data_IF_854643762756
#
_entry.id   IF_854643762756
#
_cell.length_a   1.000
_cell.length_b   1.000
_cell.length_c   1.000
_cell.angle_alpha   90.00
_cell.angle_beta   90.00
_cell.angle_gamma   90.00
#
_symmetry.space_group_name_H-M   'P 1'
#
loop_
_entity.id
_entity.type
_entity.pdbx_description
1 polymer ?
#
# COMPACT_ATOMS: atom_id res chain seq x y z
N UNK A 1 -17.72 -3.77 9.94
CA UNK A 1 -17.66 -3.65 11.41
C UNK A 1 -17.76 -1.91 11.81
N UNK A 2 -18.01 -1.28 12.31
CA UNK A 2 -18.11 0.06 12.70
C UNK A 2 -16.50 0.63 13.18
N UNK A 3 -16.12 1.29 12.82
CA UNK A 3 -14.86 2.24 12.21
C UNK A 3 -14.69 2.26 14.14
N UNK A 4 -13.83 1.46 14.93
CA UNK A 4 -13.31 2.13 16.68
C UNK A 4 -12.36 2.84 16.62
N UNK A 5 -12.37 3.35 17.55
CA UNK A 5 -11.14 4.39 17.56
C UNK A 5 -9.84 3.21 18.50
N UNK A 6 -8.71 3.64 18.54
CA UNK A 6 -7.82 3.02 19.58
C UNK A 6 -7.75 3.06 20.64
N UNK A 7 -8.52 4.87 20.78
CA UNK A 7 -8.79 4.82 22.28
C UNK A 7 -10.22 3.68 22.91
N UNK A 8 -10.78 3.26 22.53
CA UNK A 8 -11.84 2.52 22.92
C UNK A 8 -11.39 1.07 22.93
N UNK A 9 -10.34 0.69 22.37
CA UNK A 9 -9.83 -0.40 22.46
C UNK A 9 -8.91 -0.46 23.02
N UNK A 10 -8.44 0.04 24.28
CA UNK A 10 -7.47 0.53 25.10
C UNK A 10 -5.99 0.94 24.50
N UNK A 11 -5.78 1.34 23.15
CA UNK A 11 -4.34 1.33 22.54
C UNK A 11 -4.35 3.08 21.54
N UNK A 12 -4.65 3.86 22.85
CA UNK A 12 -5.04 5.51 22.68
C UNK A 12 -3.37 5.87 22.11
N UNK A 13 -2.40 5.61 22.51
CA UNK A 13 -0.95 5.82 22.31
C UNK A 13 -0.76 5.65 20.94
N UNK A 14 -1.45 4.35 20.07
CA UNK A 14 -0.78 3.93 18.88
C UNK A 14 -0.51 4.84 17.64
N UNK A 15 -1.56 6.00 17.93
CA UNK A 15 -2.16 7.16 16.71
C UNK A 15 -0.94 8.07 16.87
N UNK A 16 -0.70 8.30 18.27
CA UNK A 16 0.38 9.45 18.66
C UNK A 16 1.89 8.95 18.09
N UNK A 17 2.05 7.49 18.84
CA UNK A 17 3.01 7.11 18.64
C UNK A 17 3.81 6.43 16.66
N UNK A 18 2.83 5.77 16.44
CA UNK A 18 2.76 5.33 15.04
C UNK A 18 2.22 6.07 13.78
N UNK A 19 1.51 6.78 13.95
CA UNK A 19 0.59 7.75 12.70
C UNK A 19 0.99 9.12 12.57
N UNK A 20 0.90 9.92 13.54
CA UNK A 20 0.77 10.93 13.71
C UNK A 20 2.14 11.56 13.92
N UNK A 21 3.70 10.84 14.77
CA UNK A 21 4.54 11.36 14.88
C UNK A 21 5.10 12.10 13.77
N UNK A 22 6.09 13.69 13.76
CA UNK A 22 6.25 14.40 12.69
C UNK A 22 7.86 14.25 12.57
N UNK A 23 8.08 15.11 11.35
CA UNK A 23 8.84 14.63 10.14
C UNK A 23 9.22 15.85 9.67
N UNK A 24 10.25 16.73 9.47
CA UNK A 24 9.95 17.89 8.78
C UNK A 24 8.65 18.93 8.74
N UNK A 25 7.93 18.64 9.71
CA UNK A 25 6.54 19.74 10.31
C UNK A 25 5.30 18.65 9.16
N UNK A 26 5.67 17.72 8.69
CA UNK A 26 4.50 16.35 8.74
C UNK A 26 4.48 15.28 9.57
N UNK A 27 3.09 15.26 9.85
CA UNK A 27 2.98 13.75 10.30
C UNK A 27 3.52 12.71 9.30
N UNK A 28 3.81 11.84 10.03
CA UNK A 28 3.82 10.24 9.44
C UNK A 28 3.17 9.99 8.27
N UNK A 29 1.76 9.75 8.94
CA UNK A 29 0.76 9.73 7.59
C UNK A 29 1.01 10.26 6.34
N UNK A 30 1.24 11.65 6.33
CA UNK A 30 1.61 12.54 4.88
C UNK A 30 2.85 12.27 4.28
N UNK A 31 3.66 12.23 5.11
CA UNK A 31 4.95 11.35 4.26
C UNK A 31 5.11 10.32 3.61
N UNK A 32 4.24 9.16 4.46
CA UNK A 32 3.84 7.92 3.99
C UNK A 32 2.85 7.87 2.33
N UNK A 33 2.12 8.76 2.76
CA UNK A 33 0.85 8.70 1.36
C UNK A 33 1.62 9.69 0.18
N UNK A 34 2.63 10.34 0.31
CA UNK A 34 3.10 11.28 -0.47
C UNK A 34 4.55 10.32 -0.96
N UNK A 35 4.89 9.66 -0.29
CA UNK A 35 6.23 9.00 -0.80
C UNK A 35 7.52 9.72 -0.61
N UNK A 36 7.24 10.39 -0.22
CA UNK A 36 8.69 12.08 0.09
C UNK A 36 10.02 11.32 1.11
N UNK A 37 9.62 9.97 1.16
CA UNK A 37 10.98 9.06 1.85
C UNK A 37 11.92 8.86 0.69
N UNK A 38 11.03 8.37 -0.43
CA UNK A 38 11.99 8.01 -1.75
C UNK A 38 11.98 9.28 -2.29
N UNK A 39 12.13 10.06 -2.21
CA UNK A 39 13.22 11.44 -2.49
C UNK A 39 14.61 11.87 -2.19
N UNK A 40 15.45 11.69 -3.08
CA UNK A 40 16.75 11.54 -2.72
C UNK A 40 16.89 13.00 -2.23
N UNK A 41 16.55 13.97 -1.97
CA UNK A 41 16.99 15.18 -1.62
C UNK A 41 16.02 15.77 -0.27
N UNK A 42 15.50 14.73 0.31
CA UNK A 42 14.55 14.97 1.98
C UNK A 42 15.64 14.68 2.73
N UNK A 43 16.18 15.61 3.49
CA UNK A 43 16.99 15.49 4.03
C UNK A 43 16.31 15.20 5.81
N UNK A 44 15.30 14.52 6.08
CA UNK A 44 14.58 13.77 6.76
C UNK A 44 14.51 12.28 6.38
N UNK A 45 14.90 11.78 5.23
CA UNK A 45 14.78 10.58 4.84
C UNK A 45 15.51 9.66 5.02
N UNK A 46 16.72 9.70 6.12
CA UNK A 46 17.54 8.94 7.23
C UNK A 46 16.72 8.46 8.31
N UNK A 47 16.11 10.07 9.23
CA UNK A 47 15.83 9.37 10.40
C UNK A 47 14.27 8.97 10.55
N UNK A 48 13.87 9.14 9.02
CA UNK A 48 12.18 8.39 9.07
C UNK A 48 12.48 7.12 8.82
N UNK A 49 13.08 6.53 7.73
CA UNK A 49 13.43 5.15 7.83
C UNK A 49 13.93 4.60 8.95
N UNK A 50 14.61 5.36 9.70
CA UNK A 50 15.17 4.32 10.67
C UNK A 50 14.15 4.07 11.62
N UNK A 51 13.50 5.58 12.06
CA UNK A 51 11.89 5.13 12.92
C UNK A 51 10.54 4.39 12.52
N UNK A 52 10.65 4.24 11.39
CA UNK A 52 9.81 3.83 10.43
C UNK A 52 9.79 1.86 10.43
N UNK A 53 11.48 1.67 10.44
CA UNK A 53 11.80 -0.03 10.84
C UNK A 53 11.84 -0.49 12.47
N UNK A 54 12.29 0.76 13.18
CA UNK A 54 12.37 0.70 14.69
C UNK A 54 10.94 -0.15 14.95
N UNK A 55 9.91 1.24 14.70
CA UNK A 55 8.80 1.31 14.76
C UNK A 55 7.71 -0.38 14.19
N UNK A 56 8.35 -0.80 12.99
CA UNK A 56 7.58 -1.73 12.29
C UNK A 56 8.31 -3.08 12.78
N UNK A 57 9.13 -3.60 13.48
CA UNK A 57 9.98 -4.21 14.30
C UNK A 57 8.99 -4.35 15.95
N UNK A 58 9.05 -3.51 16.39
CA UNK A 58 8.39 -3.29 17.63
C UNK A 58 7.01 -3.19 17.79
N UNK A 59 6.18 -2.49 16.77
CA UNK A 59 4.80 -2.46 17.07
C UNK A 59 4.17 -4.05 17.41
N UNK A 60 2.90 -4.47 17.67
CA UNK A 60 2.56 -5.82 18.06
C UNK A 60 1.48 -6.25 17.16
N UNK A 61 1.01 -7.43 17.29
CA UNK A 61 -0.30 -7.74 16.39
C UNK A 61 -1.65 -6.66 16.83
N UNK A 62 -1.85 -6.41 17.96
CA UNK A 62 -3.45 -6.01 18.47
C UNK A 62 -3.36 -4.79 18.10
N UNK A 63 -2.24 -4.04 18.77
CA UNK A 63 -1.79 -2.78 17.68
C UNK A 63 -1.41 -2.71 16.50
N UNK A 64 -1.59 -3.41 16.01
CA UNK A 64 -1.93 -3.69 14.50
C UNK A 64 -3.55 -3.49 13.73
N UNK A 65 -4.21 -4.59 14.02
CA UNK A 65 -5.40 -4.64 14.48
C UNK A 65 -6.19 -3.62 14.85
N UNK A 66 -5.85 -2.89 16.01
CA UNK A 66 -6.35 -1.19 16.28
C UNK A 66 -6.22 -0.17 15.14
N UNK A 67 -4.82 -0.33 14.68
CA UNK A 67 -5.04 0.65 13.47
C UNK A 67 -5.97 0.61 12.39
N UNK A 68 -5.75 -1.35 11.94
CA UNK A 68 -6.21 -1.53 10.80
C UNK A 68 -8.23 -1.51 10.75
N UNK A 69 -8.26 -1.22 11.76
CA UNK A 69 -9.87 -1.03 12.44
C UNK A 69 -10.59 0.31 12.37
N UNK A 70 -9.44 1.45 11.73
CA UNK A 70 -10.07 2.58 12.55
C UNK A 70 -9.81 3.40 10.93
N UNK A 71 -9.56 4.54 11.27
CA UNK A 71 -9.76 5.77 10.09
C UNK A 71 -8.54 5.71 8.82
N UNK A 72 -8.70 6.20 7.62
CA UNK A 72 -7.52 5.96 7.11
C UNK A 72 -6.26 5.60 6.98
N UNK A 73 -5.88 6.68 7.69
CA UNK A 73 -4.60 7.95 7.90
C UNK A 73 -3.75 5.73 9.12
N UNK A 74 -4.37 5.57 9.50
CA UNK A 74 -4.48 4.45 10.70
C UNK A 74 -3.86 3.34 9.92
N UNK A 75 -5.21 3.40 9.04
CA UNK A 75 -5.22 1.74 8.00
C UNK A 75 -3.50 2.03 7.05
N UNK A 76 -3.46 3.48 6.72
CA UNK A 76 -2.91 3.82 5.85
C UNK A 76 -0.83 3.53 6.62
N UNK A 77 -0.84 3.60 7.77
CA UNK A 77 0.14 3.49 8.45
C UNK A 77 0.54 1.95 8.98
N UNK A 78 -0.70 1.58 8.92
CA UNK A 78 -0.31 -0.01 9.74
C UNK A 78 0.11 -0.95 8.09
N UNK A 79 -0.42 -0.70 6.94
CA UNK A 79 -0.41 -1.31 6.08
C UNK A 79 1.49 -1.06 5.51
N UNK A 80 2.01 -0.19 5.57
CA UNK A 80 3.23 0.27 5.54
C UNK A 80 4.12 -0.63 6.53
N UNK A 81 3.68 -0.65 8.33
CA UNK A 81 4.98 -1.25 8.96
C UNK A 81 4.61 -3.25 8.53
N UNK A 82 3.42 -3.11 8.31
CA UNK A 82 3.12 -5.16 7.68
C UNK A 82 4.28 -5.10 6.88
N UNK A 83 4.30 -4.14 5.71
CA UNK A 83 4.85 -4.55 4.55
C UNK A 83 6.39 -4.71 4.57
N UNK A 84 6.58 -3.68 5.73
CA UNK A 84 8.05 -3.32 5.97
C UNK A 84 8.48 -4.41 6.73
N UNK A 85 8.21 -5.16 7.87
CA UNK A 85 8.25 -6.25 8.58
C UNK A 85 7.67 -7.03 7.89
N UNK A 86 7.04 -7.26 6.75
CA UNK A 86 6.84 -8.79 5.98
C UNK A 86 6.00 -9.54 6.99
N UNK A 87 4.93 -8.94 7.94
CA UNK A 87 4.19 -9.35 9.04
C UNK A 87 2.84 -10.23 7.47
N UNK A 88 2.89 -11.39 7.36
CA UNK A 88 2.06 -12.58 6.47
C UNK A 88 1.20 -12.83 6.91
N UNK A 89 1.47 -12.97 8.11
CA UNK A 89 -0.42 -13.18 9.13
C UNK A 89 -1.56 -12.42 8.67
N UNK A 90 -0.87 -11.02 8.50
CA UNK A 90 -2.10 -9.89 7.75
C UNK A 90 -2.30 -10.28 6.78
N UNK A 91 -2.15 -11.13 6.23
CA UNK A 91 -1.81 -10.80 4.11
C UNK A 91 -4.02 -11.30 3.94
N UNK A 92 -4.52 -12.05 4.88
CA UNK A 92 -6.09 -12.45 4.78
C UNK A 92 -6.72 -10.86 5.10
N UNK A 93 -6.41 -10.23 6.01
CA UNK A 93 -6.58 -8.67 6.72
C UNK A 93 -6.33 -8.08 5.65
N UNK A 94 -5.25 -7.17 5.36
CA UNK A 94 -5.06 -6.58 4.52
C UNK A 94 -6.23 -6.81 2.81
N UNK A 95 -5.55 -8.06 2.59
CA UNK A 95 -6.40 -8.21 1.63
C UNK A 95 -7.61 -8.29 1.28
N UNK A 96 -8.98 -8.62 2.43
CA UNK A 96 -10.43 -8.07 2.77
C UNK A 96 -10.13 -6.78 2.43
N UNK A 97 -9.91 -6.13 3.72
CA UNK A 97 -9.50 -4.52 3.65
C UNK A 97 -9.52 -3.77 2.49
N UNK A 98 -8.47 -4.30 1.06
CA UNK A 98 -7.40 -3.92 -0.16
C UNK A 98 -9.57 -4.19 -0.72
N UNK A 99 -9.89 -5.06 -1.09
CA UNK A 99 -11.21 -5.90 -1.61
C UNK A 99 -12.58 -4.89 -0.77
N UNK A 100 -12.99 -4.50 -0.22
CA UNK A 100 -13.87 -3.82 0.50
C UNK A 100 -13.88 -2.19 0.21
N UNK A 101 -12.63 -1.73 -0.19
CA UNK A 101 -12.36 -0.13 -0.70
C UNK A 101 -12.95 0.59 0.46
N UNK A 102 -13.31 0.29 1.42
CA UNK A 102 -14.20 1.25 2.33
C UNK A 102 -13.66 2.67 2.55
N UNK A 103 -12.33 2.96 2.22
CA UNK A 103 -11.34 4.23 2.60
C UNK A 103 -10.26 4.71 1.52
N UNK A 104 -10.52 6.18 1.62
CA UNK A 104 -9.31 6.41 0.70
C UNK A 104 -7.62 6.23 1.45
N UNK A 105 -6.70 6.35 -0.06
CA UNK A 105 -5.48 6.48 0.42
C UNK A 105 -4.48 5.04 1.14
N UNK A 106 -5.58 4.01 1.64
CA UNK A 106 -4.96 3.20 2.16
C UNK A 106 -4.49 1.76 1.68
N UNK A 107 -5.97 1.75 0.27
CA UNK A 107 -5.46 0.23 -0.14
C UNK A 107 -3.98 0.27 -1.22
N UNK A 108 -3.00 1.66 -1.29
CA UNK A 108 -2.08 1.68 -2.10
C UNK A 108 -0.24 0.84 -1.21
N UNK A 109 -0.79 1.15 -0.15
CA UNK A 109 0.05 0.56 1.48
C UNK A 109 -0.52 -1.41 1.46
N UNK A 110 -1.84 -1.54 1.34
CA UNK A 110 -1.89 -3.10 1.16
C UNK A 110 -1.41 -3.47 0.18
N UNK A 111 -1.30 -3.07 -1.16
CA UNK A 111 -0.63 -3.22 -2.51
C UNK A 111 1.18 -3.12 -2.31
N UNK A 112 1.51 -2.47 -1.66
CA UNK A 112 2.92 -2.47 -1.41
C UNK A 112 3.32 -4.02 0.03
N UNK A 113 2.59 -4.12 1.00
CA UNK A 113 2.91 -4.95 1.86
C UNK A 113 2.66 -6.11 0.83
N UNK A 114 1.83 -6.72 0.19
CA UNK A 114 1.37 -7.52 -0.39
C UNK A 114 2.62 -7.96 -1.63
N UNK A 115 3.07 -7.29 -2.07
CA UNK A 115 4.19 -6.87 -3.41
C UNK A 115 5.37 -7.36 -2.56
N UNK A 116 5.34 -7.07 -1.14
CA UNK A 116 6.68 -7.31 0.08
C UNK A 116 5.97 -8.98 0.54
N UNK A 117 5.42 -9.42 0.91
CA UNK A 117 5.25 -10.60 0.96
C UNK A 117 5.87 -11.88 -0.30
N UNK A 118 5.50 -11.53 -1.44
CA UNK A 118 5.57 -12.32 -2.58
C UNK A 118 5.65 -13.40 -3.10
N UNK A 119 4.68 -14.09 -2.66
CA UNK A 119 3.73 -14.95 -2.64
C UNK A 119 2.45 -15.10 -4.13
N UNK A 120 2.38 -16.26 -4.42
CA UNK A 120 1.37 -16.68 -5.69
C UNK A 120 -0.14 -16.07 -4.63
N UNK A 121 -0.29 -16.20 -3.72
CA UNK A 121 -1.24 -15.90 -2.84
C UNK A 121 -1.55 -14.51 -2.83
N UNK A 122 -0.57 -13.70 -2.69
CA UNK A 122 -0.28 -12.16 -2.91
C UNK A 122 -1.08 -12.32 -4.09
N UNK A 123 -0.61 -12.54 -5.21
CA UNK A 123 -1.07 -12.19 -6.65
C UNK A 123 -2.49 -12.32 -7.14
N UNK A 124 -2.99 -13.25 -6.21
CA UNK A 124 -4.17 -13.46 -6.27
C UNK A 124 -4.99 -13.09 -5.77
N UNK A 125 -4.71 -12.35 -4.46
CA UNK A 125 -5.44 -10.84 -3.96
C UNK A 125 -5.49 -10.13 -4.62
N UNK A 126 -4.27 -9.53 -5.49
CA UNK A 126 -4.50 -7.91 -6.26
C UNK A 126 -5.51 -8.56 -7.20
N UNK A 127 -4.77 -9.76 -8.32
CA UNK A 127 -6.07 -10.02 -9.50
C UNK A 127 -7.27 -10.05 -8.90
N UNK A 128 -7.75 -10.67 -7.88
CA UNK A 128 -8.97 -10.30 -7.37
C UNK A 128 -9.59 -8.61 -7.29
N UNK A 129 -9.16 -8.12 -6.77
CA UNK A 129 -9.31 -6.55 -6.65
C UNK A 129 -9.39 -6.30 -7.84
N UNK A 130 -8.15 -6.07 -8.62
CA UNK A 130 -7.96 -5.83 -10.29
C UNK A 130 -9.62 -6.23 -10.97
N UNK A 131 -9.71 -7.73 -11.26
CA UNK A 131 -11.41 -7.99 -11.39
C UNK A 131 -12.01 -7.32 -11.04
N UNK A 132 -12.63 -6.70 -9.64
CA UNK A 132 -13.52 -6.12 -9.35
C UNK A 132 -13.38 -4.62 -9.34
N UNK A 133 -12.48 -4.15 -9.90
CA UNK A 133 -12.58 -2.61 -9.96
C UNK A 133 -11.65 -1.84 -10.81
N UNK A 134 -11.06 -2.72 -11.75
CA UNK A 134 -10.79 -2.26 -13.21
C UNK A 134 -12.21 -2.29 -14.12
N UNK A 135 -12.84 -3.11 -14.22
CA UNK A 135 -14.06 -2.71 -15.05
C UNK A 135 -14.92 -1.29 -14.52
N UNK A 136 -14.84 -1.14 -13.56
CA UNK A 136 -15.30 0.10 -13.30
C UNK A 136 -14.68 1.70 -13.26
N UNK A 137 -14.77 2.12 -14.92
CA UNK A 137 -14.28 3.25 -15.68
C UNK A 137 -14.15 4.46 -14.90
N UNK A 138 -15.46 4.47 -13.59
CA UNK A 138 -15.77 6.12 -13.01
C UNK A 138 -15.11 6.22 -11.74
N UNK A 139 -13.93 4.70 -11.23
CA UNK A 139 -13.76 5.03 -10.02
C UNK A 139 -11.90 4.83 -10.19
N UNK A 140 -11.51 5.85 -9.57
CA UNK A 140 -10.12 6.07 -9.53
C UNK A 140 -9.63 5.80 -8.11
N UNK A 141 -9.65 4.57 -7.81
CA UNK A 141 -8.88 4.08 -6.52
C UNK A 141 -7.39 3.45 -6.61
N UNK A 142 -7.00 2.49 -6.12
CA UNK A 142 -5.81 2.23 -6.04
C UNK A 142 -5.74 0.96 -6.97
N UNK A 143 -6.11 1.00 -7.89
CA UNK A 143 -6.47 -0.22 -9.23
C UNK A 143 -4.96 0.03 -9.72
N UNK A 144 -4.26 1.24 -10.29
CA UNK A 144 -2.82 1.28 -10.24
C UNK A 144 -1.58 1.53 -9.50
N UNK A 145 -2.12 1.26 -8.17
CA UNK A 145 -0.63 0.22 -7.18
C UNK A 145 -1.16 -1.09 -7.31
N UNK A 146 -2.61 -1.37 -7.22
CA UNK A 146 -2.55 -2.83 -7.27
C UNK A 146 -1.97 -3.62 -9.10
N UNK A 147 -1.90 -2.88 -9.94
CA UNK A 147 -1.45 -3.55 -11.27
C UNK A 147 -0.09 -3.32 -10.60
N UNK A 148 0.78 -1.88 -10.33
CA UNK A 148 1.73 -1.77 -10.22
C UNK A 148 2.98 -3.34 -9.24
N UNK A 149 1.74 -3.28 -8.17
CA UNK A 149 2.42 -4.70 -7.60
C UNK A 149 2.45 -5.84 -7.91
N UNK A 150 1.03 -6.23 -9.12
CA UNK A 150 0.99 -7.61 -9.78
C UNK A 150 2.10 -7.90 -10.59
N UNK A 151 2.62 -6.58 -11.52
CA UNK A 151 3.24 -6.85 -12.73
C UNK A 151 4.95 -6.87 -12.01
N UNK A 152 4.84 -6.60 -10.63
CA UNK A 152 6.33 -6.95 -9.88
C UNK A 152 5.99 -8.33 -8.92
N UNK A 153 4.91 -9.11 -8.86
CA UNK A 153 5.04 -10.07 -8.53
C UNK A 153 5.11 -11.30 -9.47
N UNK A 154 4.66 -10.82 -10.45
CA UNK A 154 4.94 -12.21 -11.62
C UNK A 154 6.36 -11.72 -12.66
N UNK A 155 6.68 -10.55 -12.35
CA UNK A 155 8.85 -10.63 -12.86
C UNK A 155 9.18 -11.32 -11.55
N UNK A 156 9.13 -11.40 -10.43
CA UNK A 156 9.61 -12.04 -9.17
C UNK A 156 9.44 -13.40 -9.14
N UNK A 157 8.31 -14.08 -9.64
CA UNK A 157 7.93 -15.72 -9.99
C UNK A 157 7.72 -16.21 -10.97
N UNK A 158 7.85 -15.63 -12.23
CA UNK A 158 8.33 -15.60 -13.38
C UNK A 158 7.01 -16.38 -13.54
N UNK A 159 5.84 -15.08 -13.30
CA UNK A 159 4.25 -15.90 -13.43
C UNK A 159 3.66 -14.74 -14.39
N UNK A 160 2.54 -14.73 -14.79
CA UNK A 160 1.71 -13.49 -15.81
C UNK A 160 1.03 -13.72 -15.57
N UNK A 161 0.49 -13.37 -14.28
CA UNK A 161 -1.17 -13.45 -13.41
C UNK A 161 -1.88 -11.79 -13.76
N UNK A 162 -0.79 -10.91 -14.30
CA UNK A 162 -1.25 -9.23 -15.03
C UNK A 162 -1.23 -9.39 -16.48
N UNK A 163 -1.37 -10.27 -17.52
CA UNK A 163 -1.36 -10.75 -18.75
C UNK A 163 -2.40 -10.27 -19.31
N UNK A 164 -3.56 -10.65 -18.51
CA UNK A 164 -5.20 -10.91 -18.73
C UNK A 164 -5.48 -9.19 -18.53
N UNK A 165 -4.90 -8.38 -17.84
CA UNK A 165 -5.29 -7.16 -17.44
C UNK A 165 -4.57 -6.44 -18.28
N UNK A 166 -3.51 -6.56 -18.97
CA UNK A 166 -2.66 -5.56 -19.60
C UNK A 166 -2.42 -6.11 -21.23
N UNK A 167 -3.08 -6.50 -21.85
CA UNK A 167 -3.60 -7.24 -23.01
C UNK A 167 -4.00 -6.06 -24.10
N UNK A 168 -3.36 -6.02 -25.33
CA UNK A 168 -3.98 -4.79 -26.17
C UNK A 168 -5.63 -5.16 -25.44
N UNK A 169 -6.45 -3.26 -25.66
CA UNK A 169 -7.51 -3.10 -25.53
C UNK A 169 -8.33 -4.15 -24.19
N UNK A 170 -7.60 -4.35 -23.30
CA UNK A 170 -7.70 -5.06 -22.46
C UNK A 170 -8.67 -3.74 -21.25
N UNK A 171 -9.16 -4.37 -19.89
CA UNK A 171 -9.86 -3.90 -18.78
C UNK A 171 -8.92 -2.64 -18.05
N UNK A 172 -7.57 -2.70 -18.15
CA UNK A 172 -6.72 -1.15 -17.73
C UNK A 172 -6.52 -0.30 -18.67
N UNK A 173 -6.32 -0.65 -20.39
CA UNK A 173 -6.77 0.24 -21.38
C UNK A 173 -8.08 1.25 -21.09
N UNK A 174 -9.31 0.39 -20.99
CA UNK A 174 -10.37 1.17 -20.60
C UNK A 174 -10.55 1.43 -19.62
N UNK A 175 -10.14 1.19 -18.76
CA UNK A 175 -9.86 2.19 -17.16
C UNK A 175 -9.02 3.14 -17.29
N UNK A 176 -8.32 3.40 -17.73
CA UNK A 176 -7.32 4.72 -18.17
C UNK A 176 -7.61 5.68 -18.98
N UNK A 177 -8.86 5.30 -20.04
CA UNK A 177 -9.32 5.67 -20.95
C UNK A 177 -10.81 6.48 -20.21
N UNK A 178 -11.31 5.53 -19.70
CA UNK A 178 -12.59 6.21 -18.13
C UNK A 178 -11.95 7.02 -17.49
N UNK A 179 -11.40 7.02 -16.66
CA UNK A 179 -10.76 7.97 -15.35
C UNK A 179 -9.78 9.30 -16.21
N UNK A 180 -8.98 8.68 -17.27
CA UNK A 180 -8.83 10.23 -18.26
C UNK A 180 -10.10 11.05 -18.77
N UNK A 181 -10.87 10.87 -18.68
CA UNK A 181 -12.32 11.73 -19.13
C UNK A 181 -12.72 12.00 -18.27
N UNK A 182 -12.93 11.82 -16.55
CA UNK A 182 -13.10 12.13 -15.47
C UNK A 182 -11.98 13.50 -14.98
N UNK A 183 -10.47 13.64 -15.44
CA UNK A 183 -9.40 14.45 -15.97
C UNK A 183 -8.65 14.17 -14.92
N UNK A 184 -8.37 12.60 -14.75
CA UNK A 184 -7.54 11.87 -13.90
C UNK A 184 -5.98 12.07 -14.44
N UNK A 185 -5.00 11.92 -13.80
CA UNK A 185 -3.82 11.78 -15.16
C UNK A 185 -3.69 10.32 -15.97
N UNK A 186 -3.35 10.31 -16.80
CA UNK A 186 -3.07 9.48 -17.76
C UNK A 186 -1.71 8.17 -16.41
N UNK A 187 -1.84 6.86 -16.64
CA UNK A 187 -1.27 6.03 -15.69
C UNK A 187 -0.40 4.64 -16.70
N UNK A 188 0.37 4.71 -16.87
CA UNK A 188 1.18 3.85 -17.57
C UNK A 188 2.10 2.76 -16.72
N UNK A 189 2.27 1.43 -17.65
CA UNK A 189 2.27 0.27 -16.79
C UNK A 189 3.72 0.44 -16.18
N UNK A 190 4.25 0.83 -16.84
CA UNK A 190 5.72 1.14 -16.49
C UNK A 190 6.40 2.22 -15.48
N UNK A 191 5.30 3.16 -15.37
CA UNK A 191 5.52 3.59 -14.15
C UNK A 191 4.87 3.16 -12.65
N UNK A 192 3.78 2.41 -12.75
CA UNK A 192 3.00 1.78 -11.96
C UNK A 192 4.17 0.91 -11.52
N UNK A 193 4.77 -0.05 -11.86
CA UNK A 193 5.97 -1.22 -11.71
C UNK A 193 6.86 -0.62 -11.13
N UNK A 194 7.49 0.43 -11.55
CA UNK A 194 8.54 1.05 -11.30
C UNK A 194 8.08 2.17 -9.46
N UNK A 195 7.16 2.38 -9.60
CA UNK A 195 6.62 2.74 -8.29
C UNK A 195 6.72 2.09 -7.04
N UNK A 196 6.23 0.75 -7.53
CA UNK A 196 6.49 -1.00 -6.50
C UNK A 196 7.68 -1.43 -6.09
N UNK A 197 8.24 -0.90 -7.03
CA UNK A 197 9.80 -1.55 -6.99
C UNK A 197 10.62 -0.63 -6.22
N UNK A 198 10.24 0.96 -6.33
CA UNK A 198 11.18 1.43 -5.35
C UNK A 198 10.58 1.47 -4.03
N UNK A 199 9.48 1.40 -3.47
CA UNK A 199 8.90 1.27 -2.30
C UNK A 199 9.38 0.07 -1.79
N UNK A 200 9.57 -1.42 -2.06
CA UNK A 200 10.09 -2.07 -2.10
C UNK A 200 11.40 -2.56 -2.21
N UNK A 201 12.13 -2.05 -3.05
CA UNK A 201 13.70 -1.81 -3.09
C UNK A 201 14.35 -1.06 -1.42
N UNK A 202 13.33 0.36 -1.13
CA UNK A 202 13.45 1.81 -0.40
C UNK A 202 13.63 0.49 1.16
N UNK A 203 12.49 -0.53 1.60
CA UNK A 203 12.33 -1.65 2.77
C UNK A 203 13.50 -2.32 2.27
N UNK A 204 13.78 -2.88 1.48
CA UNK A 204 15.35 -4.27 1.17
C UNK A 204 16.62 -3.44 2.04
N UNK A 205 16.66 -1.93 1.48
CA UNK A 205 18.05 -1.45 1.55
C UNK A 205 18.38 -1.40 2.54
N UNK A 206 17.10 -0.77 4.06
CA UNK A 206 17.84 -0.85 5.20
C UNK A 206 17.59 -1.46 5.96
N UNK A 207 16.48 -2.66 5.98
CA UNK A 207 16.14 -3.60 6.47
C UNK A 207 17.75 -4.75 6.69
N UNK A 208 18.98 -4.78 5.71
CA UNK A 208 19.91 -5.41 5.76
C UNK A 208 21.53 -4.73 6.04
N UNK A 209 21.29 -3.62 6.98
CA UNK A 209 22.36 -2.90 7.68
C UNK A 209 22.44 -3.00 9.34
#
# INVERSE_FOLDING_TARGET
MPSQHPEEVGYGHVVETYVTRMYGGLPRYLVLNGGRFLGRRWWHTTRFTRHLLADAAAINDEELEALLGYEWRSRLTAGWLIGVDRRERFRARIGDLLLASEVCYSGGAYCFALARFGTHADAEILSAYLDRYLPRTDLHYDQPAALGALLRLDALLGTRHADRFTEPDSLWDEWVKGVGRLGHPSHTLAEQRRWTDLCCEFANGWTRT
#
